data_IF_760102237222
#
_entry.id   IF_760102237222
#
_cell.length_a   1.000
_cell.length_b   1.000
_cell.length_c   1.000
_cell.angle_alpha   90.00
_cell.angle_beta   90.00
_cell.angle_gamma   90.00
#
_symmetry.space_group_name_H-M   'P 1'
#
loop_
_entity.id
_entity.type
_entity.pdbx_description
1 polymer ?
#
# COMPACT_ATOMS: atom_id res chain seq x y z
N UNK A 1 12.54 11.49 2.77
CA UNK A 1 12.38 12.04 4.01
C UNK A 1 11.83 12.83 4.23
N UNK A 2 11.05 14.07 3.85
CA UNK A 2 10.38 14.80 3.80
C UNK A 2 9.22 14.45 3.31
N UNK A 3 8.60 13.44 2.31
CA UNK A 3 7.31 12.98 1.72
C UNK A 3 7.32 11.49 2.97
N UNK A 4 8.09 11.04 3.61
CA UNK A 4 7.77 10.20 4.89
C UNK A 4 7.03 11.11 6.07
N UNK A 5 7.75 12.24 6.18
CA UNK A 5 7.13 13.16 7.34
C UNK A 5 5.58 13.69 7.31
N UNK A 6 5.15 13.64 6.13
CA UNK A 6 4.38 14.61 5.33
C UNK A 6 3.23 13.10 5.72
N UNK A 7 3.39 12.13 5.22
CA UNK A 7 2.61 11.44 5.70
C UNK A 7 2.05 10.72 7.17
N UNK A 8 3.01 10.51 8.08
CA UNK A 8 2.74 10.77 9.37
C UNK A 8 2.66 11.68 9.93
N UNK A 9 2.78 12.85 9.45
CA UNK A 9 1.75 14.54 10.16
C UNK A 9 0.31 14.08 10.25
N UNK A 10 -0.33 13.68 8.49
CA UNK A 10 -1.34 13.84 8.36
C UNK A 10 -1.99 12.74 8.76
N UNK A 11 -1.46 11.22 9.00
CA UNK A 11 -1.87 10.26 9.63
C UNK A 11 -2.04 10.83 11.27
N UNK A 12 -1.17 11.50 11.62
CA UNK A 12 -1.39 11.85 13.38
C UNK A 12 -2.69 12.88 13.33
N UNK A 13 -2.91 13.98 12.49
CA UNK A 13 -4.05 14.75 12.24
C UNK A 13 -5.30 13.99 12.49
N UNK A 14 -5.35 12.41 12.79
CA UNK A 14 -6.51 12.66 11.91
C UNK A 14 -7.18 11.14 13.54
N UNK A 15 -6.34 11.14 14.56
CA UNK A 15 -6.74 11.19 15.63
C UNK A 15 -7.60 11.60 16.54
N UNK A 16 -9.34 11.85 16.03
CA UNK A 16 -9.91 12.08 16.74
C UNK A 16 -11.05 11.27 16.73
N UNK A 17 -11.24 10.15 17.77
CA UNK A 17 -12.63 9.99 18.23
C UNK A 17 -14.18 9.82 17.00
N UNK A 18 -13.63 8.01 16.58
CA UNK A 18 -15.23 7.61 16.53
C UNK A 18 -14.82 5.95 16.86
N UNK A 19 -16.10 6.36 18.14
CA UNK A 19 -16.51 4.51 18.65
C UNK A 19 -16.63 3.87 16.98
N UNK A 20 -15.96 2.85 17.08
CA UNK A 20 -16.75 1.53 16.01
C UNK A 20 -16.62 0.57 16.17
N UNK A 21 -18.10 0.20 16.37
CA UNK A 21 -18.49 -1.21 16.90
C UNK A 21 -18.08 -1.92 16.09
N UNK A 22 -17.79 -3.39 16.28
CA UNK A 22 -17.26 -4.72 15.38
C UNK A 22 -18.42 -5.02 14.68
N UNK A 23 -18.13 -5.17 13.25
CA UNK A 23 -19.23 -6.04 12.18
C UNK A 23 -17.98 -6.01 11.42
N UNK A 24 -17.76 -7.61 10.58
CA UNK A 24 -17.06 -8.14 9.54
C UNK A 24 -17.85 -7.67 8.72
N UNK A 25 -17.25 -6.46 7.93
CA UNK A 25 -17.70 -6.21 6.62
C UNK A 25 -16.46 -5.79 5.74
N UNK A 26 -15.53 -6.52 4.93
CA UNK A 26 -14.60 -6.39 4.27
C UNK A 26 -14.69 -5.66 3.10
N UNK A 27 -15.66 -4.40 3.08
CA UNK A 27 -15.97 -3.47 2.25
C UNK A 27 -15.14 -2.31 1.80
N UNK A 28 -14.56 -1.77 1.08
CA UNK A 28 -13.63 -0.48 1.09
C UNK A 28 -14.79 0.57 1.53
N UNK A 29 -13.88 1.41 2.40
CA UNK A 29 -14.95 2.63 2.66
C UNK A 29 -15.05 3.45 2.18
N UNK A 30 -13.80 3.61 0.76
CA UNK A 30 -14.30 4.28 -0.74
C UNK A 30 -15.51 3.68 -1.12
N UNK A 31 -15.92 2.52 -1.17
CA UNK A 31 -16.72 2.05 -1.79
C UNK A 31 -18.40 2.24 -1.13
N UNK A 32 -18.80 2.83 -0.33
CA UNK A 32 -20.35 3.41 0.15
C UNK A 32 -19.75 4.88 -0.36
N UNK A 33 -21.14 4.57 -1.11
CA UNK A 33 -21.80 6.03 -1.63
C UNK A 33 -21.81 7.11 -0.07
N UNK A 34 -20.79 7.65 0.77
CA UNK A 34 -20.93 7.96 1.73
C UNK A 34 -20.96 9.57 1.01
N UNK A 35 -21.66 10.43 1.01
CA UNK A 35 -21.25 11.66 1.01
C UNK A 35 -20.63 12.42 1.86
N UNK A 36 -19.30 12.33 1.15
CA UNK A 36 -18.38 12.82 2.06
C UNK A 36 -18.38 14.17 1.90
N UNK A 37 -18.01 14.93 2.95
CA UNK A 37 -17.59 16.36 2.95
C UNK A 37 -16.21 16.93 2.41
N UNK A 38 -16.42 18.08 1.73
CA UNK A 38 -15.39 19.02 0.88
C UNK A 38 -13.98 18.65 1.26
N UNK A 39 -14.08 19.19 2.93
CA UNK A 39 -12.75 19.19 3.75
C UNK A 39 -12.34 17.42 3.76
N UNK A 40 -13.00 16.45 3.51
CA UNK A 40 -13.10 14.77 3.83
C UNK A 40 -12.26 14.27 2.29
N UNK A 41 -12.77 15.03 1.34
CA UNK A 41 -12.70 14.75 0.29
C UNK A 41 -11.34 15.41 -0.50
N UNK A 42 -10.97 16.49 -0.05
CA UNK A 42 -9.44 17.18 0.09
C UNK A 42 -7.88 16.44 0.87
N UNK A 43 -8.47 16.58 2.23
CA UNK A 43 -7.42 15.65 3.01
C UNK A 43 -7.38 14.09 1.75
N UNK A 44 -8.32 13.07 1.52
CA UNK A 44 -8.02 11.99 0.67
C UNK A 44 -7.11 12.16 -0.70
N UNK A 45 -7.30 13.19 -1.35
CA UNK A 45 -7.22 13.82 -2.52
C UNK A 45 -4.82 13.95 -1.87
N UNK A 46 -5.53 15.18 -0.99
CA UNK A 46 -4.15 15.20 -0.62
C UNK A 46 -3.18 14.39 0.28
N UNK A 47 -3.76 13.02 0.56
CA UNK A 47 -2.72 11.94 0.88
C UNK A 47 -2.20 11.50 -0.27
N UNK A 48 -3.48 10.84 -1.31
CA UNK A 48 -3.13 10.39 -2.75
C UNK A 48 -2.05 11.13 -3.58
N UNK A 49 -1.63 12.49 -3.07
CA UNK A 49 -0.72 13.29 -4.38
C UNK A 49 0.55 12.55 -3.28
N UNK A 50 0.60 12.75 -1.92
CA UNK A 50 1.97 11.98 -1.07
C UNK A 50 2.26 10.52 -1.66
N UNK A 51 1.30 9.88 -1.50
CA UNK A 51 1.56 8.67 -2.02
C UNK A 51 1.86 8.56 -3.06
N UNK A 52 1.46 8.94 -4.29
CA UNK A 52 2.32 9.30 -5.93
C UNK A 52 3.23 9.63 -6.08
N UNK A 53 3.58 10.80 -5.19
CA UNK A 53 5.39 11.14 -4.92
C UNK A 53 6.42 10.43 -4.33
N UNK A 54 5.56 9.61 -3.44
CA UNK A 54 6.55 8.43 -2.36
C UNK A 54 6.83 7.51 -3.08
N UNK A 55 6.19 6.98 -4.13
CA UNK A 55 6.20 5.96 -5.55
C UNK A 55 7.06 6.15 -6.63
N UNK A 56 7.36 7.48 -6.65
CA UNK A 56 7.39 7.94 -8.19
C UNK A 56 6.82 7.75 -9.19
N UNK A 57 5.43 8.05 -8.87
CA UNK A 57 4.01 7.32 -10.16
C UNK A 57 4.46 7.82 -11.24
N UNK A 58 4.82 9.29 -11.71
CA UNK A 58 5.05 9.63 -13.26
C UNK A 58 6.07 8.60 -13.93
N UNK A 59 6.93 7.52 -13.55
CA UNK A 59 7.50 7.08 -13.91
C UNK A 59 7.20 5.36 -14.57
N UNK A 60 6.29 5.50 -13.45
CA UNK A 60 5.28 3.96 -14.24
C UNK A 60 4.19 4.60 -15.18
N UNK A 61 3.72 5.99 -15.56
CA UNK A 61 3.09 6.22 -16.31
C UNK A 61 3.56 6.67 -17.88
N UNK A 62 5.05 6.47 -17.58
CA UNK A 62 5.57 6.63 -18.67
C UNK A 62 6.72 5.25 -19.11
N UNK A 63 5.99 4.60 -18.52
CA UNK A 63 6.82 2.91 -18.39
C UNK A 63 5.50 2.03 -18.95
N UNK A 64 5.56 1.59 -20.24
CA UNK A 64 4.34 0.81 -20.74
C UNK A 64 5.07 -0.36 -20.32
N UNK A 65 5.75 -1.42 -19.84
CA UNK A 65 5.81 -2.45 -19.22
C UNK A 65 4.76 -2.64 -17.77
N UNK A 66 4.16 -2.01 -17.12
CA UNK A 66 3.67 -1.67 -16.06
C UNK A 66 2.16 -1.56 -16.42
N UNK A 67 1.09 -2.24 -16.27
CA UNK A 67 -0.51 -1.69 -16.53
C UNK A 67 -0.37 -0.81 -14.79
N UNK A 68 -0.87 1.10 -15.65
CA UNK A 68 -0.90 1.69 -14.52
C UNK A 68 -2.40 1.43 -13.45
N UNK A 69 -3.35 0.89 -14.34
CA UNK A 69 -4.35 0.72 -13.60
C UNK A 69 -3.96 -0.14 -11.96
N UNK A 70 -3.19 -0.96 -12.53
CA UNK A 70 -3.06 -2.07 -11.35
C UNK A 70 -1.71 -1.11 -10.01
N UNK A 71 -1.13 0.08 -10.73
CA UNK A 71 -0.40 1.09 -9.61
C UNK A 71 -1.64 2.07 -9.04
N UNK A 72 -2.90 2.39 -10.09
CA UNK A 72 -3.84 3.17 -9.39
C UNK A 72 -4.27 2.32 -8.54
N UNK A 73 -4.50 1.40 -8.14
CA UNK A 73 -5.28 0.41 -7.23
C UNK A 73 -4.38 0.43 -6.31
N UNK A 74 -2.79 0.18 -6.11
CA UNK A 74 -2.15 0.22 -5.29
C UNK A 74 -1.84 1.35 -4.28
N UNK A 75 -1.85 2.87 -5.09
CA UNK A 75 -2.14 4.21 -5.01
C UNK A 75 -3.42 4.32 -3.42
N UNK A 76 -4.51 3.32 -3.94
CA UNK A 76 -5.82 3.88 -3.37
C UNK A 76 -5.56 2.75 -1.71
N UNK A 77 -5.16 1.68 -2.23
CA UNK A 77 -4.80 0.53 -1.17
C UNK A 77 -4.07 1.32 -0.41
N UNK A 78 -3.13 2.06 -0.52
CA UNK A 78 -2.21 2.98 0.23
C UNK A 78 -2.77 4.62 1.17
N UNK A 79 -3.60 4.71 -0.10
CA UNK A 79 -4.39 5.93 0.35
C UNK A 79 -5.34 5.67 1.60
N UNK A 80 -5.87 4.73 1.76
CA UNK A 80 -6.96 3.89 2.70
C UNK A 80 -5.93 3.88 3.51
N UNK A 81 -5.34 2.92 3.79
CA UNK A 81 -4.56 2.55 4.81
C UNK A 81 -4.37 3.77 5.93
N UNK A 82 -3.81 4.95 4.76
CA UNK A 82 -3.20 6.24 5.50
C UNK A 82 -4.56 7.15 6.22
N UNK A 83 -5.68 6.41 5.54
CA UNK A 83 -6.51 7.96 6.35
C UNK A 83 -7.32 6.99 7.91
N UNK A 84 -7.05 5.74 7.36
CA UNK A 84 -7.54 4.70 9.03
C UNK A 84 -6.83 5.47 9.87
N UNK A 85 -7.88 5.34 11.32
CA UNK A 85 -7.43 5.50 12.65
C UNK A 85 -6.08 4.42 13.02
N UNK A 86 -5.07 4.97 13.81
CA UNK A 86 -3.88 3.98 14.31
C UNK A 86 -4.26 3.14 14.87
N UNK A 87 -5.52 3.10 15.84
CA UNK A 87 -6.01 2.28 16.23
C UNK A 87 -6.49 1.17 16.17
N UNK A 88 -7.03 1.42 14.81
CA UNK A 88 -8.05 0.37 14.25
C UNK A 88 -6.80 -0.55 13.71
N UNK A 89 -7.55 -2.16 13.48
CA UNK A 89 -6.68 -3.43 13.04
C UNK A 89 -6.91 -3.39 11.57
N UNK A 90 -6.14 -4.13 10.91
CA UNK A 90 -6.04 -4.69 9.88
C UNK A 90 -5.98 -6.24 9.17
N UNK A 91 -6.07 -7.29 8.80
CA UNK A 91 -5.80 -8.27 8.57
C UNK A 91 -4.63 -8.60 7.69
N UNK A 92 -2.83 -8.84 7.99
CA UNK A 92 -2.18 -8.92 7.09
C UNK A 92 -1.25 -10.44 7.43
N UNK A 93 -1.08 -11.26 6.18
CA UNK A 93 -0.51 -12.34 6.49
C UNK A 93 -1.55 -13.37 7.78
N UNK A 94 -2.77 -13.19 7.90
CA UNK A 94 -3.33 -14.23 8.67
C UNK A 94 -3.38 -13.40 10.16
N UNK A 95 -2.92 -12.57 10.66
CA UNK A 95 -2.82 -11.94 11.52
C UNK A 95 -3.17 -10.63 11.88
N UNK A 96 -3.84 -10.21 12.64
CA UNK A 96 -4.34 -8.44 12.98
C UNK A 96 -2.98 -7.55 13.42
N UNK A 97 -3.30 -6.93 12.42
CA UNK A 97 -2.21 -5.77 13.22
C UNK A 97 -2.50 -4.22 12.93
N UNK A 98 -2.02 -3.96 14.23
CA UNK A 98 -2.99 -1.80 14.27
C UNK A 98 -2.06 -1.05 13.51
N UNK A 99 -3.10 -0.12 12.12
CA UNK A 99 -3.02 0.66 11.43
C UNK A 99 -1.67 1.53 11.77
N UNK A 100 -1.30 1.73 12.51
CA UNK A 100 -0.14 2.12 12.80
C UNK A 100 1.42 1.21 12.81
N UNK A 101 1.35 0.02 12.99
CA UNK A 101 2.23 -0.93 12.27
C UNK A 101 2.43 -1.15 11.07
N UNK A 102 1.51 -0.58 10.09
CA UNK A 102 1.03 -1.01 8.71
C UNK A 102 1.77 0.42 8.09
N UNK A 103 1.12 1.68 8.70
CA UNK A 103 1.61 2.64 8.30
C UNK A 103 2.96 3.10 8.19
N UNK A 104 3.55 2.90 9.20
CA UNK A 104 4.96 2.74 9.96
C UNK A 104 5.93 2.04 8.82
N UNK A 105 5.51 0.26 8.10
CA UNK A 105 5.72 -0.27 6.75
C UNK A 105 5.58 0.33 5.36
N UNK A 106 4.29 0.89 5.26
CA UNK A 106 4.17 1.85 4.23
C UNK A 106 4.91 3.24 3.72
N UNK A 107 5.39 3.39 4.78
CA UNK A 107 6.05 4.83 4.66
C UNK A 107 7.17 4.50 4.26
N UNK A 108 7.94 3.08 4.31
CA UNK A 108 9.13 2.65 3.47
C UNK A 108 9.25 2.42 1.73
N UNK A 109 7.64 2.30 1.85
CA UNK A 109 7.78 2.03 0.42
C UNK A 109 8.33 2.67 -1.08
N UNK A 110 8.45 2.49 -1.70
CA UNK A 110 9.55 3.47 -2.91
C UNK A 110 9.15 2.76 -4.16
N UNK A 111 9.25 3.39 -5.23
CA UNK A 111 9.17 2.49 -7.33
C UNK A 111 9.75 1.30 -6.53
N UNK A 112 10.77 0.67 -6.37
CA UNK A 112 11.09 -0.52 -6.39
C UNK A 112 10.27 -1.29 -5.99
N UNK A 113 9.66 -1.04 -4.93
CA UNK A 113 8.80 -1.73 -3.86
C UNK A 113 7.51 -2.78 -4.32
N UNK A 114 7.03 -0.60 -5.04
CA UNK A 114 6.01 -1.12 -5.76
C UNK A 114 6.42 -2.27 -7.48
N UNK A 115 7.59 -2.29 -7.86
CA UNK A 115 7.84 -2.71 -9.13
C UNK A 115 8.20 -4.02 -8.54
N UNK A 116 8.51 -4.37 -7.54
CA UNK A 116 8.33 -5.87 -6.84
C UNK A 116 6.96 -6.69 -6.53
N UNK A 117 6.40 -5.67 -6.28
CA UNK A 117 5.27 -6.40 -5.82
C UNK A 117 4.17 -6.41 -7.35
N UNK A 118 4.19 -5.90 -8.86
CA UNK A 118 3.97 -5.94 -9.75
C UNK A 118 4.64 -6.97 -10.20
N UNK A 119 5.67 -7.38 -10.58
CA UNK A 119 6.45 -8.70 -10.85
C UNK A 119 6.30 -10.00 -9.99
N UNK A 120 5.42 -9.88 -9.17
CA UNK A 120 5.60 -10.96 -8.19
C UNK A 120 4.05 -11.34 -8.87
N UNK A 121 3.29 -10.31 -8.49
CA UNK A 121 1.92 -10.22 -9.11
C UNK A 121 1.82 -11.10 -10.81
N UNK A 122 2.33 -10.79 -11.64
CA UNK A 122 3.04 -11.49 -13.26
C UNK A 122 3.08 -12.46 -13.05
N UNK A 123 3.96 -13.08 -12.13
CA UNK A 123 3.90 -14.45 -11.66
C UNK A 123 3.31 -15.30 -10.93
N UNK A 124 2.64 -14.88 -10.52
CA UNK A 124 1.62 -15.66 -9.62
C UNK A 124 0.63 -15.73 -10.15
N UNK A 125 0.29 -17.61 -11.24
CA UNK A 125 -0.76 -18.04 -11.64
C UNK A 125 -1.70 -18.31 -10.91
N UNK A 126 -1.88 -18.10 -9.51
CA UNK A 126 -3.14 -18.98 -8.71
C UNK A 126 -4.51 -17.96 -8.77
N UNK A 127 -5.27 -18.37 -8.99
CA UNK A 127 -6.77 -17.36 -8.66
C UNK A 127 -7.12 -16.83 -7.24
N UNK A 128 -6.74 -15.57 -7.07
CA UNK A 128 -6.89 -14.93 -6.01
C UNK A 128 -8.18 -14.30 -5.82
N UNK A 129 -8.08 -15.41 -4.64
CA UNK A 129 -10.08 -14.87 -4.09
C UNK A 129 -10.38 -13.63 -3.51
N UNK A 130 -9.38 -13.11 -2.95
CA UNK A 130 -9.27 -11.95 -2.15
C UNK A 130 -8.35 -10.89 -2.71
N UNK A 131 -7.78 -10.09 -3.90
CA UNK A 131 -6.98 -8.93 -4.39
C UNK A 131 -6.70 -7.89 -3.29
N UNK A 132 -7.64 -7.32 -2.58
CA UNK A 132 -7.37 -6.85 -2.03
C UNK A 132 -6.54 -6.72 -0.77
N UNK A 133 -6.38 -8.01 -0.06
CA UNK A 133 -6.07 -8.66 1.17
C UNK A 133 -4.69 -8.95 0.51
N UNK A 134 -4.26 -9.61 -0.59
CA UNK A 134 -3.34 -10.24 -1.22
C UNK A 134 -2.18 -8.75 -1.46
N UNK A 135 -3.39 -8.05 -1.87
CA UNK A 135 -2.04 -6.45 -2.36
C UNK A 135 -1.98 -5.74 -0.82
N UNK A 136 -2.15 -5.77 -0.44
CA UNK A 136 -2.16 -5.46 1.30
C UNK A 136 -0.44 -6.30 2.08
N UNK A 137 -0.99 -7.49 1.77
CA UNK A 137 0.16 -8.58 2.30
C UNK A 137 1.47 -8.21 1.45
N UNK A 138 1.05 -8.25 0.09
CA UNK A 138 2.65 -7.74 -0.68
C UNK A 138 2.63 -6.82 -0.50
N UNK A 139 2.35 -5.23 -0.28
CA UNK A 139 3.08 -4.24 -0.06
C UNK A 139 3.43 -4.21 1.46
N UNK A 140 3.28 -4.88 2.47
CA UNK A 140 3.34 -5.15 3.81
C UNK A 140 4.80 -5.84 3.61
N UNK A 141 4.97 -6.90 2.97
CA UNK A 141 5.96 -8.12 3.01
C UNK A 141 6.90 -7.24 2.16
N UNK A 142 6.81 -6.29 0.62
CA UNK A 142 7.87 -5.94 0.27
C UNK A 142 8.54 -5.29 0.90
N UNK A 143 8.08 -4.48 1.66
CA UNK A 143 9.56 -4.06 3.06
C UNK A 143 10.20 -4.80 3.57
N UNK A 144 10.19 -5.74 3.65
CA UNK A 144 10.90 -7.02 4.83
C UNK A 144 11.98 -8.15 3.87
N UNK A 145 11.38 -8.20 2.62
CA UNK A 145 11.43 -9.01 1.91
C UNK A 145 11.95 -8.89 0.38
N UNK A 146 11.76 -7.67 -0.19
CA UNK A 146 12.40 -6.96 -1.47
C UNK A 146 14.02 -7.66 -1.75
N UNK A 147 14.73 -7.16 -0.52
CA UNK A 147 16.49 -6.96 -0.66
C UNK A 147 16.68 -8.26 -0.62
N UNK A 148 16.21 -9.33 0.02
CA UNK A 148 16.58 -10.82 0.26
C UNK A 148 16.22 -11.30 -0.85
N UNK A 149 14.94 -11.16 -1.78
CA UNK A 149 14.73 -11.39 -2.84
C UNK A 149 15.19 -11.29 -3.88
N UNK A 150 16.29 -10.00 -4.46
CA UNK A 150 17.27 -9.58 -5.40
C UNK A 150 18.22 -10.25 -5.17
N UNK A 151 18.75 -10.80 -3.71
CA UNK A 151 19.73 -10.91 -3.38
C UNK A 151 19.94 -12.43 -3.50
N UNK A 152 18.93 -12.99 -3.74
CA UNK A 152 18.89 -14.42 -3.74
C UNK A 152 19.15 -14.47 -5.03
N UNK A 153 18.93 -14.08 -5.53
CA UNK A 153 18.08 -13.82 -7.54
C UNK A 153 19.32 -13.45 -8.34
N UNK A 154 20.28 -12.73 -8.06
CA UNK A 154 22.11 -12.42 -8.45
C UNK A 154 22.54 -13.22 -8.04
N UNK A 155 22.64 -13.96 -7.46
CA UNK A 155 23.65 -15.83 -6.55
C UNK A 155 22.81 -16.12 -7.50
N UNK A 156 21.77 -16.42 -7.75
CA UNK A 156 21.24 -17.74 -8.38
C UNK A 156 21.99 -17.55 -10.06
N UNK A 157 21.75 -16.49 -10.34
CA UNK A 157 22.37 -15.76 -12.44
C UNK A 157 23.67 -15.67 -11.91
N UNK A 158 24.43 -15.53 -10.91
CA UNK A 158 25.72 -16.06 -10.76
C UNK A 158 26.11 -17.37 -10.99
N UNK A 159 25.56 -18.01 -10.38
CA UNK A 159 25.83 -19.38 -10.40
C UNK A 159 25.65 -20.64 -11.61
N UNK A 160 24.74 -19.57 -12.51
CA UNK A 160 24.18 -20.65 -13.83
C UNK A 160 25.26 -19.98 -14.88
N UNK A 161 26.26 -18.95 -14.82
CA UNK A 161 26.91 -18.34 -15.79
C UNK A 161 28.48 -18.94 -15.43
N UNK A 162 28.61 -19.83 -14.37
CA UNK A 162 29.88 -20.37 -14.09
C UNK A 162 29.95 -21.92 -14.30
#
# INVERSE_FOLDING_TARGET
EVVKNNILEFSKSQSNKTNINKTDNNQSILSKNVDLSEDEMDKINHCRKIVKEQISYTAFEQNKFYRIELVDELVELMTEIFMMPDEAFERVNGTEKSIAVIKSRFCKINQLHIEYVLDSMQKNQTNIGNIKAYLLTALYNSTITMDSYYQARVNYDLRENF
#
